data_IF_824639512780
#
_entry.id   IF_824639512780
#
_cell.length_a   1.000
_cell.length_b   1.000
_cell.length_c   1.000
_cell.angle_alpha   90.00
_cell.angle_beta   90.00
_cell.angle_gamma   90.00
#
_symmetry.space_group_name_H-M   'P 1'
#
loop_
_entity.id
_entity.type
_entity.pdbx_description
1 polymer ?
#
# COMPACT_ATOMS: atom_id res chain seq x y z
N UNK A 1 20.67 21.13 19.66
CA UNK A 1 20.40 19.71 19.71
C UNK A 1 19.40 19.48 18.32
N UNK A 2 20.18 18.19 17.69
CA UNK A 2 19.47 18.07 16.04
C UNK A 2 18.74 16.66 16.55
N UNK A 3 17.43 17.01 16.18
CA UNK A 3 16.35 16.47 16.71
C UNK A 3 15.88 15.93 15.11
N UNK A 4 15.79 14.94 14.69
CA UNK A 4 14.93 14.28 13.71
C UNK A 4 14.39 14.84 12.70
N UNK A 5 15.50 15.37 11.22
CA UNK A 5 14.63 15.47 10.14
C UNK A 5 14.91 14.28 9.22
N UNK A 6 14.70 12.89 9.87
CA UNK A 6 14.90 11.73 9.31
C UNK A 6 13.10 10.98 9.40
N UNK A 7 12.95 11.58 10.78
CA UNK A 7 10.94 10.63 11.17
C UNK A 7 10.24 11.97 10.13
N UNK A 8 10.79 12.69 9.96
CA UNK A 8 9.81 13.85 9.43
C UNK A 8 9.32 14.13 8.02
N UNK A 9 10.50 13.62 6.91
CA UNK A 9 10.41 13.11 5.67
C UNK A 9 10.16 11.95 5.37
N UNK A 10 9.75 11.07 6.20
CA UNK A 10 9.18 9.26 6.19
C UNK A 10 7.79 9.99 6.56
N UNK A 11 7.31 10.50 7.62
CA UNK A 11 5.95 11.16 7.62
C UNK A 11 5.85 11.99 7.00
N UNK A 12 6.29 12.60 6.51
CA UNK A 12 5.77 13.71 4.45
C UNK A 12 5.98 12.73 3.55
N UNK A 13 6.20 12.11 3.48
CA UNK A 13 6.77 11.10 2.06
C UNK A 13 5.24 10.54 2.47
N UNK A 14 5.35 9.59 3.43
CA UNK A 14 3.91 8.69 3.75
C UNK A 14 2.57 9.45 3.56
N UNK A 15 2.39 10.86 3.97
CA UNK A 15 1.50 11.39 3.62
C UNK A 15 1.40 12.08 2.61
N UNK A 16 2.26 11.90 1.31
CA UNK A 16 1.90 12.63 0.33
C UNK A 16 1.40 11.12 -0.74
N UNK A 17 2.23 9.93 0.05
CA UNK A 17 1.55 8.56 -0.35
C UNK A 17 -0.23 8.08 0.11
N UNK A 18 -0.49 8.74 1.05
CA UNK A 18 -1.96 8.92 1.18
C UNK A 18 -2.83 9.68 0.47
N UNK A 19 -2.02 10.76 -0.27
CA UNK A 19 -3.20 12.04 -0.62
C UNK A 19 -3.18 11.23 -2.03
N UNK A 20 -2.51 9.75 -2.05
CA UNK A 20 -2.73 9.04 -3.51
C UNK A 20 -3.74 8.15 -3.31
N UNK A 21 -5.38 8.30 -4.13
CA UNK A 21 -7.06 7.43 -3.35
C UNK A 21 -5.91 6.17 -3.57
N UNK A 22 -5.58 5.77 -5.09
CA UNK A 22 -4.52 4.38 -5.42
C UNK A 22 -4.07 3.51 -4.33
N UNK A 23 -3.34 4.43 -3.75
CA UNK A 23 -2.41 4.16 -2.36
C UNK A 23 -3.11 4.00 -0.93
N UNK A 24 -3.74 4.82 -0.99
CA UNK A 24 -4.64 4.65 0.58
C UNK A 24 -6.06 3.54 0.32
N UNK A 25 -6.09 3.38 -1.03
CA UNK A 25 -7.30 2.11 -1.10
C UNK A 25 -6.45 0.94 -0.81
N UNK A 26 -5.55 1.03 -1.34
CA UNK A 26 -4.25 -0.19 -1.23
C UNK A 26 -3.79 -0.73 0.28
N UNK A 27 -3.55 0.11 0.81
CA UNK A 27 -3.43 0.71 2.05
C UNK A 27 -4.77 -0.13 3.36
N UNK A 28 -5.69 0.30 2.90
CA UNK A 28 -7.02 -0.01 4.03
C UNK A 28 -7.08 -1.62 3.03
N UNK A 29 -7.03 -2.09 2.17
CA UNK A 29 -6.86 -3.35 1.74
C UNK A 29 -5.80 -4.34 2.70
N UNK A 30 -4.69 -3.63 2.71
CA UNK A 30 -4.07 -4.54 3.41
C UNK A 30 -3.96 -4.62 4.86
N UNK A 31 -4.86 -2.81 5.46
CA UNK A 31 -4.94 -3.29 6.68
C UNK A 31 -6.39 -4.25 7.27
N UNK A 32 -7.21 -4.47 6.10
CA UNK A 32 -8.12 -5.42 6.80
C UNK A 32 -7.63 -6.65 6.49
N UNK A 33 -6.82 -7.21 5.54
CA UNK A 33 -5.91 -8.47 5.53
C UNK A 33 -5.67 -8.56 6.58
N UNK A 34 -4.48 -7.80 7.38
CA UNK A 34 -3.41 -7.83 8.28
C UNK A 34 -4.62 -8.13 10.19
N UNK A 35 -5.68 -7.22 9.87
CA UNK A 35 -6.34 -7.77 10.91
C UNK A 35 -7.05 -9.06 10.86
N UNK A 36 -8.01 -9.26 10.07
CA UNK A 36 -7.89 -10.79 9.32
C UNK A 36 -7.29 -11.91 9.29
N UNK A 37 -5.69 -11.45 9.18
CA UNK A 37 -4.84 -12.73 9.77
C UNK A 37 -4.73 -12.48 11.46
N UNK A 38 -4.54 -11.43 11.60
CA UNK A 38 -4.33 -11.27 13.55
C UNK A 38 -5.43 -12.11 13.84
N UNK A 39 -6.61 -11.73 13.35
CA UNK A 39 -7.81 -12.55 14.47
C UNK A 39 -7.82 -13.83 14.22
N UNK A 40 -7.58 -14.34 12.83
CA UNK A 40 -7.05 -16.22 12.46
C UNK A 40 -6.36 -16.40 13.44
N UNK A 41 -4.96 -15.83 13.51
CA UNK A 41 -3.96 -16.59 14.56
C UNK A 41 -4.11 -16.28 15.87
N UNK A 42 -4.49 -15.45 15.95
CA UNK A 42 -5.50 -15.25 17.96
C UNK A 42 -6.29 -16.10 18.30
N UNK A 43 -6.97 -17.34 17.16
CA UNK A 43 -8.35 -17.94 17.35
C UNK A 43 -9.48 -17.46 17.31
N UNK A 44 -9.71 -16.17 17.42
CA UNK A 44 -10.63 -15.53 17.30
C UNK A 44 -12.12 -15.50 16.13
N UNK A 45 -10.94 -15.90 14.86
CA UNK A 45 -11.62 -16.45 13.43
C UNK A 45 -11.37 -17.64 13.18
N UNK A 46 -12.06 -17.93 12.87
CA UNK A 46 -11.94 -19.60 11.73
C UNK A 46 -11.46 -18.83 10.27
N UNK A 47 -10.66 -19.51 9.29
CA UNK A 47 -10.20 -19.14 8.21
C UNK A 47 -11.67 -20.01 7.40
N UNK A 48 -12.84 -19.59 7.61
CA UNK A 48 -13.80 -20.19 6.64
C UNK A 48 -13.78 -19.68 5.20
N UNK A 49 -13.52 -20.28 4.04
CA UNK A 49 -12.89 -19.97 2.95
C UNK A 49 -12.10 -19.51 2.17
N UNK A 50 -11.02 -19.19 3.31
CA UNK A 50 -9.74 -18.36 2.50
C UNK A 50 -8.62 -19.82 3.93
N UNK A 51 -7.69 -20.25 3.38
CA UNK A 51 -6.61 -20.64 4.65
C UNK A 51 -5.70 -18.75 4.40
N UNK A 52 -4.98 -18.91 6.28
CA UNK A 52 -4.33 -18.46 6.57
C UNK A 52 -3.13 -18.42 6.11
N UNK A 53 -2.47 -19.19 5.20
CA UNK A 53 -1.65 -19.26 3.92
C UNK A 53 -1.88 -18.42 2.91
N UNK A 54 -2.96 -18.48 2.32
CA UNK A 54 -3.57 -17.36 1.46
C UNK A 54 -3.98 -16.11 1.82
N UNK A 55 -4.13 -15.98 2.50
CA UNK A 55 -4.09 -14.55 3.34
C UNK A 55 -3.08 -13.56 4.02
N UNK A 56 -2.15 -14.47 4.24
CA UNK A 56 -0.72 -14.20 4.00
C UNK A 56 -0.08 -13.47 2.54
N UNK A 57 -0.48 -14.80 1.48
CA UNK A 57 -0.15 -14.36 0.41
C UNK A 57 -0.69 -12.92 -0.41
N UNK A 58 -1.95 -13.14 0.05
CA UNK A 58 -2.99 -11.70 -0.34
C UNK A 58 -2.07 -10.44 0.37
N UNK A 59 -1.58 -10.42 1.63
CA UNK A 59 -0.85 -9.45 1.96
C UNK A 59 0.80 -9.10 1.54
N UNK A 60 1.02 -10.32 0.93
CA UNK A 60 2.44 -10.07 0.47
C UNK A 60 2.61 -8.86 -1.01
N UNK A 61 1.42 -9.68 -1.27
CA UNK A 61 1.17 -8.95 -2.71
C UNK A 61 0.68 -7.39 -2.41
N UNK A 62 -0.16 -7.43 -1.78
CA UNK A 62 -0.57 -5.63 -1.04
C UNK A 62 0.43 -5.15 -0.80
N UNK A 63 1.71 -5.21 -0.16
CA UNK A 63 2.71 -5.08 0.36
C UNK A 63 3.42 -4.75 -0.86
N UNK A 64 3.44 -5.37 -1.83
CA UNK A 64 4.30 -5.12 -3.03
C UNK A 64 4.08 -4.34 -3.84
N UNK A 65 2.36 -4.61 -3.99
CA UNK A 65 1.43 -3.32 -4.68
C UNK A 65 1.95 -1.39 -3.98
N UNK A 66 1.90 -1.59 -2.60
CA UNK A 66 2.23 -0.16 -1.97
C UNK A 66 3.57 0.17 -2.14
N UNK A 67 4.97 -1.03 -2.21
CA UNK A 67 6.38 -0.50 -2.93
C UNK A 67 6.02 -0.23 -4.05
N UNK A 68 5.41 -0.41 -5.29
CA UNK A 68 5.16 -0.09 -6.67
C UNK A 68 4.46 1.59 -6.51
N UNK A 69 3.35 1.74 -5.40
CA UNK A 69 2.62 3.14 -5.75
C UNK A 69 3.74 3.85 -5.02
N UNK A 70 4.79 3.71 -4.27
CA UNK A 70 5.25 4.47 -3.94
C UNK A 70 6.61 4.62 -4.92
N UNK A 71 7.54 3.62 -5.32
CA UNK A 71 8.19 4.01 -6.43
C UNK A 71 7.54 4.27 -7.60
N UNK A 72 5.95 4.58 -8.05
CA UNK A 72 5.55 5.08 -9.22
C UNK A 72 5.27 6.32 -9.15
N UNK A 73 5.25 6.80 -7.36
CA UNK A 73 5.56 8.51 -7.12
C UNK A 73 6.53 9.13 -7.50
N UNK A 74 7.69 8.53 -7.06
CA UNK A 74 9.21 8.95 -7.22
C UNK A 74 9.71 9.27 -8.36
N UNK A 75 9.02 8.33 -8.95
CA UNK A 75 9.32 8.49 -10.92
C UNK A 75 8.45 8.64 -11.78
N UNK A 76 7.36 9.53 -11.58
CA UNK A 76 6.87 10.61 -12.27
C UNK A 76 6.02 9.82 -13.43
N UNK A 77 5.32 8.76 -13.19
CA UNK A 77 4.77 8.21 -14.56
C UNK A 77 3.72 7.07 -13.86
N UNK A 78 2.38 8.13 -13.92
CA UNK A 78 0.92 6.63 -13.46
C UNK A 78 1.34 5.72 -14.46
N UNK A 79 1.58 4.46 -14.03
CA UNK A 79 1.83 3.31 -14.22
C UNK A 79 -0.10 2.72 -13.80
N UNK A 80 -0.70 3.45 -14.77
CA UNK A 80 -2.08 2.78 -14.16
C UNK A 80 -2.73 2.11 -15.71
N UNK A 81 -1.84 1.45 -16.72
CA UNK A 81 -2.15 0.36 -17.60
C UNK A 81 -2.38 0.98 -18.59
N UNK A 82 -3.42 1.87 -19.02
CA UNK A 82 -4.11 3.04 -20.11
C UNK A 82 -2.43 3.52 -20.33
N UNK A 83 -2.30 3.87 -21.51
CA UNK A 83 -1.74 4.72 -21.87
C UNK A 83 -2.08 6.64 -21.16
N UNK A 84 -1.60 6.30 -20.33
CA UNK A 84 -1.57 8.39 -19.26
C UNK A 84 -1.23 8.92 -20.62
N UNK A 85 -1.85 9.24 -21.90
CA UNK A 85 -1.43 9.73 -22.95
C UNK A 85 -0.99 11.22 -22.87
N UNK A 86 0.34 11.19 -23.30
CA UNK A 86 0.98 12.78 -23.54
C UNK A 86 -0.38 13.79 -24.42
N UNK A 87 -1.29 14.51 -23.47
CA UNK A 87 -1.52 15.48 -24.08
C UNK A 87 -0.17 16.99 -23.97
N UNK A 88 0.98 16.44 -24.44
CA UNK A 88 1.54 17.78 -24.44
C UNK A 88 1.75 18.43 -25.82
N UNK A 89 1.07 19.77 -25.90
CA UNK A 89 1.17 20.77 -26.54
C UNK A 89 1.44 20.31 -27.91
N UNK A 90 0.32 20.79 -28.66
CA UNK A 90 0.77 22.23 -29.53
C UNK A 90 -1.25 22.57 -30.21
#
# INVERSE_FOLDING_TARGET
MHIDYCAQSETQSLQRQLSNPSYAALAEQYDDVDRRIARIENGIERPDGMPLSALKLRRSGLREDLARQVGKAENGCCNCGKQCGTRKSN
#
